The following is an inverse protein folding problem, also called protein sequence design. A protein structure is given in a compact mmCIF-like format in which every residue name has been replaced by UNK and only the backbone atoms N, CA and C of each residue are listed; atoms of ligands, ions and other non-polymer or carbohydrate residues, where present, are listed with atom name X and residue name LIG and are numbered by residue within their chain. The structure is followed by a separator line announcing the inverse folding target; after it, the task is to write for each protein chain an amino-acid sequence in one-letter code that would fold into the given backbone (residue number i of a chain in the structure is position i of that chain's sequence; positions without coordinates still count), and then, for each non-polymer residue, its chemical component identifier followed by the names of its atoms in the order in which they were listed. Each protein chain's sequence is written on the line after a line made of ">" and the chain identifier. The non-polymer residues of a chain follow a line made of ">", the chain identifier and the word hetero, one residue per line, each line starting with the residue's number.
data_IF_481585153408
#
_entry.id   IF_481585153408
#
_cell.length_a   1.000
_cell.length_b   1.000
_cell.length_c   1.000
_cell.angle_alpha   90.00
_cell.angle_beta   90.00
_cell.angle_gamma   90.00
#
_symmetry.space_group_name_H-M   'P 1'
#
loop_
_entity.id
_entity.type
_entity.pdbx_description
1 polymer ?
#
# COMPACT_ATOMS: atom_id res chain seq x y z
N UNK A 1 -10.07 -20.49 -14.26
CA UNK A 1 -11.01 -19.06 -14.10
C UNK A 1 -11.03 -18.82 -13.00
N UNK A 2 -10.88 -18.16 -12.49
CA UNK A 2 -10.80 -16.83 -10.86
C UNK A 2 -12.63 -16.87 -11.18
N UNK A 3 -13.31 -17.47 -10.64
CA UNK A 3 -14.48 -16.73 -9.83
C UNK A 3 -15.14 -15.44 -10.35
N UNK A 4 -14.33 -14.49 -10.17
CA UNK A 4 -14.22 -13.50 -10.01
C UNK A 4 -14.86 -12.49 -10.85
N UNK A 5 -15.97 -11.41 -10.74
CA UNK A 5 -16.28 -10.99 -11.80
C UNK A 5 -15.15 -9.57 -12.73
N UNK A 6 -14.77 -9.79 -14.23
CA UNK A 6 -14.26 -8.85 -14.67
C UNK A 6 -14.92 -7.60 -14.89
N UNK A 7 -14.36 -6.08 -14.38
CA UNK A 7 -14.99 -5.16 -14.40
C UNK A 7 -14.02 -3.98 -14.48
N UNK A 8 -13.30 -4.18 -13.90
CA UNK A 8 -12.03 -2.94 -14.35
C UNK A 8 -11.70 -2.60 -15.29
N UNK A 9 -11.66 -1.18 -15.74
CA UNK A 9 -10.90 -0.75 -16.96
C UNK A 9 -9.49 0.27 -16.73
N UNK A 10 -8.90 0.68 -17.55
CA UNK A 10 -7.71 1.38 -17.47
C UNK A 10 -7.77 2.16 -16.35
N UNK A 11 -8.78 3.19 -16.25
CA UNK A 11 -8.72 4.52 -15.87
C UNK A 11 -9.36 3.97 -13.89
N UNK A 12 -10.26 3.18 -14.06
CA UNK A 12 -10.49 2.54 -12.54
C UNK A 12 -9.19 2.00 -11.96
N UNK A 13 -8.06 1.05 -13.17
CA UNK A 13 -7.50 0.63 -12.10
C UNK A 13 -6.33 1.65 -11.98
N UNK A 14 -5.83 2.99 -12.66
CA UNK A 14 -5.10 3.97 -11.98
C UNK A 14 -5.97 4.77 -10.75
N UNK A 15 -6.82 4.89 -11.07
CA UNK A 15 -7.00 5.53 -9.61
C UNK A 15 -7.47 4.47 -8.13
N UNK A 16 -7.78 3.28 -8.33
CA UNK A 16 -7.16 2.11 -7.57
C UNK A 16 -5.85 2.18 -7.02
N UNK A 17 -4.82 2.09 -8.12
CA UNK A 17 -3.48 2.24 -7.26
C UNK A 17 -3.01 3.05 -6.85
N UNK A 18 -3.20 4.50 -7.42
CA UNK A 18 -3.08 5.90 -7.13
C UNK A 18 -3.69 5.62 -5.57
N UNK A 19 -4.87 5.55 -5.17
CA UNK A 19 -5.12 5.39 -3.74
C UNK A 19 -4.76 4.59 -2.92
N UNK A 20 -3.99 3.55 -3.40
CA UNK A 20 -3.53 2.34 -2.55
C UNK A 20 -1.93 3.09 -2.51
N UNK A 21 -1.38 3.59 -3.11
CA UNK A 21 -0.30 4.20 -2.67
C UNK A 21 -0.61 5.47 -2.14
N UNK A 22 -1.30 6.95 -2.53
CA UNK A 22 -1.49 7.74 -1.60
C UNK A 22 -1.66 8.11 -0.38
N UNK A 23 -2.76 6.76 -0.23
CA UNK A 23 -3.69 6.75 1.12
C UNK A 23 -3.43 7.12 2.27
N UNK A 24 -2.34 6.26 2.95
CA UNK A 24 -1.82 7.05 4.04
C UNK A 24 -0.59 7.77 4.08
N UNK A 25 0.07 7.82 3.24
CA UNK A 25 1.36 8.22 3.26
C UNK A 25 1.09 9.92 2.67
N UNK A 26 0.42 10.45 1.79
CA UNK A 26 0.10 11.82 1.04
C UNK A 26 0.24 12.84 2.33
N UNK A 27 -0.13 12.39 3.03
CA UNK A 27 -0.52 13.36 4.30
C UNK A 27 0.67 13.35 6.17
N UNK A 28 1.27 12.92 5.53
CA UNK A 28 2.46 12.21 6.65
C UNK A 28 3.79 12.03 6.14
N UNK A 29 3.82 11.32 5.32
CA UNK A 29 5.42 11.41 4.69
C UNK A 29 6.24 12.27 3.90
N UNK A 30 5.26 13.23 3.29
CA UNK A 30 6.56 14.46 3.21
C UNK A 30 7.08 15.34 4.01
N UNK A 31 6.15 15.34 5.12
CA UNK A 31 6.60 15.97 5.93
C UNK A 31 7.89 15.30 7.03
N UNK A 32 7.56 13.87 7.52
CA UNK A 32 8.19 13.03 7.66
C UNK A 32 9.89 13.03 7.02
N UNK A 33 9.82 12.83 5.85
CA UNK A 33 10.77 12.84 4.94
C UNK A 33 11.54 14.41 5.11
N UNK A 34 10.30 15.37 4.92
CA UNK A 34 11.02 17.23 5.25
C UNK A 34 11.70 17.10 6.80
N UNK A 35 11.31 16.97 7.75
CA UNK A 35 12.28 16.24 8.75
C UNK A 35 13.35 15.61 8.92
N UNK A 36 13.89 14.83 8.47
CA UNK A 36 14.66 14.05 8.54
C UNK A 36 15.45 14.07 7.44
N UNK A 37 15.60 15.03 6.45
CA UNK A 37 16.58 15.30 5.19
C UNK A 37 16.39 16.90 4.68
N UNK A 38 15.52 17.33 5.74
CA UNK A 38 15.11 19.08 4.89
C UNK A 38 15.06 18.67 3.02
N UNK A 39 15.67 19.82 2.77
CA UNK A 39 15.59 20.09 1.13
C UNK A 39 15.98 18.81 0.81
N UNK A 40 17.02 18.03 0.88
CA UNK A 40 17.39 16.68 0.78
C UNK A 40 16.40 15.77 0.29
N UNK A 41 15.16 16.02 0.52
CA UNK A 41 13.99 15.01 0.50
C UNK A 41 13.92 15.17 -1.25
N UNK A 42 13.56 16.49 -1.76
CA UNK A 42 13.23 16.58 -3.10
C UNK A 42 14.24 15.42 -3.99
N UNK A 43 15.04 15.47 -3.90
CA UNK A 43 16.34 14.19 -4.22
C UNK A 43 15.62 12.98 -4.34
N UNK A 44 15.53 12.75 -3.28
CA UNK A 44 14.78 11.83 -2.23
C UNK A 44 13.68 11.03 -3.68
N UNK A 45 12.58 11.51 -3.84
CA UNK A 45 11.47 11.20 -4.63
C UNK A 45 12.00 10.48 -5.67
N UNK A 46 12.79 11.76 -7.00
CA UNK A 46 12.98 11.02 -8.21
C UNK A 46 13.76 9.69 -7.96
N UNK A 47 15.17 9.95 -6.90
CA UNK A 47 15.16 8.68 -6.82
C UNK A 47 14.72 7.20 -6.20
N UNK A 48 13.96 7.42 -5.66
CA UNK A 48 13.02 6.54 -5.23
C UNK A 48 11.92 5.85 -5.79
N UNK A 49 11.83 6.98 -6.81
CA UNK A 49 10.87 6.36 -8.11
C UNK A 49 11.48 5.57 -8.75
N UNK A 50 13.03 5.93 -9.54
CA UNK A 50 13.70 5.32 -9.85
C UNK A 50 14.36 4.01 -9.15
N UNK A 51 14.26 3.73 -8.52
CA UNK A 51 14.60 2.50 -7.12
C UNK A 51 13.21 1.64 -7.54
N UNK A 52 11.98 1.62 -7.42
CA UNK A 52 10.63 1.45 -7.05
C UNK A 52 10.28 0.81 -8.77
N UNK A 53 10.74 1.63 -9.60
CA UNK A 53 10.72 1.30 -11.31
C UNK A 53 10.75 -0.08 -11.75
N UNK A 54 12.20 -0.39 -11.18
CA UNK A 54 12.01 -2.16 -12.13
C UNK A 54 11.30 -2.87 -10.73
N UNK A 55 11.14 -2.74 -10.20
CA UNK A 55 9.84 -3.37 -9.25
C UNK A 55 8.29 -3.29 -9.86
N UNK A 56 8.23 -2.02 -9.79
CA UNK A 56 6.95 -2.43 -10.66
C UNK A 56 6.99 -2.79 -12.07
N UNK A 57 7.77 -2.46 -12.98
CA UNK A 57 7.90 -3.31 -13.81
C UNK A 57 7.77 -4.63 -13.82
N UNK A 58 8.82 -5.64 -12.78
CA UNK A 58 8.35 -7.00 -12.50
C UNK A 58 7.23 -7.39 -12.09
N UNK A 59 6.57 -6.29 -11.27
CA UNK A 59 4.56 -6.84 -10.93
C UNK A 59 4.16 -6.37 -12.13
N UNK A 60 4.54 -5.57 -12.70
CA UNK A 60 3.58 -5.31 -14.13
C UNK A 60 3.36 -6.68 -15.04
N UNK A 61 4.61 -6.87 -15.32
CA UNK A 61 4.94 -8.22 -16.08
C UNK A 61 4.29 -9.46 -15.73
N UNK A 62 4.40 -10.13 -14.18
CA UNK A 62 4.37 -11.18 -13.59
C UNK A 62 2.64 -11.17 -14.05
N UNK A 63 1.79 -9.92 -13.32
CA UNK A 63 0.53 -9.99 -13.37
C UNK A 63 -0.50 -9.80 -14.83
N UNK A 64 0.46 -9.46 -15.93
CA UNK A 64 -0.04 -9.23 -17.07
C UNK A 64 0.19 -11.31 -17.81
N UNK A 65 1.07 -12.02 -17.43
CA UNK A 65 1.38 -12.86 -17.94
C UNK A 65 0.41 -14.05 -16.96
N UNK A 66 0.34 -13.88 -15.63
CA UNK A 66 -0.13 -14.97 -14.52
C UNK A 66 -1.31 -13.94 -13.51
N UNK A 67 -2.10 -13.74 -14.55
CA UNK A 67 -3.42 -12.90 -13.25
C UNK A 67 -4.24 -14.01 -12.39
N UNK A 68 -4.05 -13.45 -11.17
CA UNK A 68 -4.68 -14.25 -10.30
C UNK A 68 -5.04 -13.40 -8.87
N UNK A 69 -5.97 -13.81 -8.85
CA UNK A 69 -6.32 -13.68 -7.08
C UNK A 69 -5.48 -14.00 -5.80
N UNK A 70 -4.44 -14.84 -6.02
CA UNK A 70 -3.34 -15.08 -5.35
C UNK A 70 -2.57 -14.41 -5.63
N UNK A 71 -2.52 -13.27 -6.21
CA UNK A 71 -1.46 -11.93 -6.57
C UNK A 71 0.01 -12.69 -5.89
N UNK A 72 0.60 -11.75 -5.45
CA UNK A 72 2.26 -12.14 -4.84
C UNK A 72 2.20 -13.63 -5.01
N UNK A 73 1.66 -13.99 -3.99
CA UNK A 73 1.49 -15.08 -3.33
C UNK A 73 1.88 -16.29 -5.21
N UNK A 74 0.53 -16.14 -5.81
CA UNK A 74 0.30 -16.94 -7.31
C UNK A 74 2.31 -16.90 -7.99
N UNK A 75 2.37 -15.40 -7.95
CA UNK A 75 3.72 -15.45 -8.99
C UNK A 75 4.75 -16.24 -8.39
N UNK A 76 4.99 -16.38 -6.89
CA UNK A 76 5.83 -17.10 -6.26
C UNK A 76 5.28 -18.70 -6.52
N UNK A 77 4.45 -18.77 -6.33
CA UNK A 77 3.56 -20.53 -6.57
C UNK A 77 4.38 -20.74 -7.83
N UNK A 78 4.23 -19.90 -8.75
CA UNK A 78 4.48 -20.47 -9.97
C UNK A 78 5.67 -20.58 -10.44
N UNK A 79 6.64 -19.96 -9.60
CA UNK A 79 8.22 -20.19 -9.61
C UNK A 79 8.59 -21.37 -9.01
N UNK A 80 7.89 -21.54 -7.52
CA UNK A 80 8.64 -21.82 -6.28
C UNK A 80 8.13 -23.32 -6.23
N UNK A 81 6.72 -23.37 -6.35
CA UNK A 81 5.85 -24.06 -6.17
C UNK A 81 4.97 -24.22 -4.89
N UNK A 82 3.63 -24.90 -4.76
CA UNK A 82 2.65 -24.50 -3.91
C UNK A 82 2.84 -24.52 -2.40
N UNK A 83 4.13 -24.70 -2.13
CA UNK A 83 4.56 -24.56 -0.22
C UNK A 83 4.75 -23.40 -0.20
N UNK A 84 5.94 -22.40 -1.04
CA UNK A 84 6.34 -21.07 -0.97
C UNK A 84 5.11 -20.31 -1.40
N UNK A 85 4.15 -20.74 -2.93
CA UNK A 85 3.17 -20.15 -2.47
C UNK A 85 2.07 -20.14 -1.41
N UNK A 86 2.02 -20.65 -0.58
CA UNK A 86 1.25 -20.54 0.81
C UNK A 86 1.88 -20.21 1.82
N UNK A 87 3.33 -19.99 1.97
CA UNK A 87 4.25 -19.48 2.67
C UNK A 87 3.98 -17.89 2.55
N UNK A 88 4.48 -17.40 1.28
CA UNK A 88 3.85 -15.92 0.67
C UNK A 88 2.38 -15.93 1.00
N UNK A 89 1.47 -16.25 0.78
CA UNK A 89 0.13 -15.62 1.20
C UNK A 89 -0.04 -15.50 2.70
N UNK A 90 0.53 -16.16 3.64
CA UNK A 90 0.62 -16.09 4.88
C UNK A 90 1.18 -15.25 4.74
N UNK A 91 2.64 -14.87 4.38
CA UNK A 91 3.47 -13.82 4.79
C UNK A 91 2.60 -12.54 5.13
N UNK A 92 1.63 -12.54 3.99
CA UNK A 92 1.17 -11.24 3.45
C UNK A 92 0.30 -10.77 4.57
N UNK A 93 -0.99 -12.10 4.97
CA UNK A 93 -1.97 -12.03 5.76
C UNK A 93 -1.56 -11.97 7.09
N UNK A 94 -0.04 -11.68 7.44
CA UNK A 94 0.67 -11.39 8.70
C UNK A 94 0.77 -9.90 8.96
N UNK A 95 -0.07 -8.88 7.83
CA UNK A 95 0.24 -7.52 7.71
C UNK A 95 -0.92 -7.46 8.23
N UNK A 96 -2.11 -7.85 8.57
CA UNK A 96 -3.17 -7.38 8.94
C UNK A 96 -3.31 -7.12 10.11
N UNK A 97 -2.88 -7.46 11.22
CA UNK A 97 -2.77 -7.40 12.73
C UNK A 97 -1.89 -5.83 13.28
N UNK A 98 -1.12 -5.78 12.35
CA UNK A 98 -0.19 -4.92 12.40
C UNK A 98 -0.70 -3.36 11.31
N UNK A 99 -0.42 -3.36 10.26
CA UNK A 99 -0.01 -2.61 9.06
C UNK A 99 -1.91 -1.88 8.60
N UNK A 100 -2.71 -3.04 9.06
CA UNK A 100 -4.46 -2.18 9.01
C UNK A 100 -4.78 -1.50 10.45
N UNK A 101 -4.65 -1.78 11.74
CA UNK A 101 -4.37 -0.54 12.23
C UNK A 101 -3.70 0.49 12.60
N UNK A 102 -2.56 0.24 11.77
CA UNK A 102 -1.70 1.97 12.01
C UNK A 102 -2.75 2.48 10.57
N UNK A 103 -3.07 2.26 9.74
CA UNK A 103 -3.73 3.03 8.68
C UNK A 103 -4.78 3.26 9.48
N UNK A 104 -5.69 2.71 10.09
CA UNK A 104 -7.15 3.37 10.83
C UNK A 104 -6.87 4.35 11.71
N UNK A 105 -5.46 4.25 12.58
CA UNK A 105 -5.03 5.24 13.39
C UNK A 105 -4.85 6.86 12.33
N UNK A 106 -4.40 6.44 11.83
CA UNK A 106 -3.49 7.73 10.60
C UNK A 106 -5.14 8.10 10.37
N UNK A 107 -5.98 7.54 9.83
CA UNK A 107 -7.14 7.87 9.34
C UNK A 107 -8.13 8.75 10.26
N UNK A 108 -8.05 8.14 11.82
CA UNK A 108 -8.97 8.35 12.52
C UNK A 108 -8.39 10.13 13.54
N UNK A 109 -7.05 9.90 13.35
CA UNK A 109 -5.90 11.50 13.36
C UNK A 109 -6.51 12.83 12.47
N UNK A 110 -7.17 12.74 11.49
CA UNK A 110 -8.09 13.39 11.04
C UNK A 110 -9.46 13.83 12.02
N UNK A 111 -9.67 13.18 12.10
CA UNK A 111 -11.50 12.98 13.31
C UNK A 111 -10.89 14.04 14.58
N UNK A 112 -9.65 13.50 14.83
CA UNK A 112 -8.88 14.14 16.16
C UNK A 112 -8.72 15.87 16.07
N UNK A 113 -8.13 16.06 14.65
CA UNK A 113 -7.69 17.35 14.50
C UNK A 113 -8.42 18.04 13.74
N UNK A 114 -9.56 17.65 13.39
CA UNK A 114 -11.35 18.20 13.43
C UNK A 114 -11.93 18.57 14.58
N UNK A 115 -12.13 17.95 15.58
CA UNK A 115 -12.62 17.86 16.77
C UNK A 115 -12.44 17.69 18.02
N UNK A 116 -10.98 17.15 18.31
CA UNK A 116 -10.11 17.09 19.42
C UNK A 116 -10.65 15.74 20.13
N UNK A 117 -11.05 14.76 19.38
CA UNK A 117 -11.68 13.55 20.13
C UNK A 117 -10.68 12.95 20.74
N UNK A 118 -10.78 12.19 22.35
CA UNK A 118 -10.33 11.61 23.27
C UNK A 118 -10.42 10.02 22.19
N UNK A 119 -9.32 9.22 23.14
CA UNK A 119 -9.08 7.66 23.23
C UNK A 119 -10.13 6.86 22.47
N UNK A 120 -11.54 6.38 23.45
CA UNK A 120 -12.52 5.96 23.28
C UNK A 120 -13.21 6.35 21.81
N UNK A 121 -12.94 7.89 21.55
CA UNK A 121 -13.71 8.62 20.48
C UNK A 121 -13.07 8.08 19.07
N UNK A 122 -11.38 7.70 18.94
CA UNK A 122 -11.02 7.63 17.40
C UNK A 122 -10.87 6.17 17.73
N UNK A 123 -11.25 5.08 18.92
CA UNK A 123 -11.88 4.06 18.80
C UNK A 123 -12.84 3.44 17.80
N UNK A 124 -13.98 4.28 18.24
CA UNK A 124 -15.50 4.39 17.61
C UNK A 124 -15.21 4.61 16.06
N UNK A 125 -14.13 5.62 15.86
CA UNK A 125 -13.95 6.00 14.49
C UNK A 125 -13.23 5.03 13.59
N UNK A 126 -12.17 4.54 14.02
CA UNK A 126 -11.74 2.80 13.86
C UNK A 126 -12.67 2.23 13.50
N UNK A 127 -13.64 1.89 14.04
CA UNK A 127 -14.27 0.46 13.91
C UNK A 127 -15.54 0.93 12.89
N UNK A 128 -15.81 2.35 13.48
CA UNK A 128 -16.89 2.86 12.20
C UNK A 128 -16.18 3.02 10.90
N UNK A 129 -15.00 3.05 10.33
CA UNK A 129 -13.97 2.82 9.05
C UNK A 129 -14.66 1.50 8.79
N UNK A 130 -13.97 0.73 9.16
CA UNK A 130 -14.37 -0.90 9.16
C UNK A 130 -16.04 -1.41 9.07
N UNK A 131 -16.79 -0.99 9.61
CA UNK A 131 -17.87 -0.90 9.04
C UNK A 131 -18.12 -0.39 7.74
N UNK A 132 -17.84 0.74 7.54
CA UNK A 132 -17.96 1.26 6.11
C UNK A 132 -17.46 0.17 5.20
N UNK A 133 -15.92 0.01 5.14
CA UNK A 133 -15.27 -0.92 4.62
C UNK A 133 -16.19 -2.37 4.15
N UNK A 134 -16.77 -2.49 5.04
CA UNK A 134 -17.40 -3.91 5.11
C UNK A 134 -18.80 -3.57 4.48
N UNK A 135 -19.25 -2.78 4.40
CA UNK A 135 -20.57 -2.42 3.59
C UNK A 135 -20.18 -1.95 1.90
N UNK A 136 -19.43 -0.98 1.62
CA UNK A 136 -18.83 -0.90 0.57
C UNK A 136 -18.37 -1.77 -0.20
N UNK A 137 -17.17 -2.98 0.53
CA UNK A 137 -16.78 -4.35 0.17
C UNK A 137 -18.00 -5.04 -0.34
N UNK A 138 -18.68 -5.37 0.59
CA UNK A 138 -19.82 -6.75 0.01
C UNK A 138 -20.68 -6.12 -1.72
N UNK A 139 -20.53 -4.85 -2.15
CA UNK A 139 -20.69 -4.21 -3.41
C UNK A 139 -20.31 -4.54 -4.56
N UNK A 140 -19.39 -4.71 -4.29
CA UNK A 140 -17.92 -5.29 -5.32
C UNK A 140 -16.77 -4.17 -5.62
N UNK A 141 -16.11 -4.81 -6.62
CA UNK A 141 -15.32 -3.94 -6.86
C UNK A 141 -14.71 -3.03 -7.86
N UNK A 142 -15.75 -2.61 -9.28
CA UNK A 142 -16.25 -1.91 -9.48
C UNK A 142 -16.73 -0.36 -9.05
N UNK A 143 -18.19 -0.91 -7.86
CA UNK A 143 -18.25 0.38 -7.22
C UNK A 143 -17.07 1.25 -6.50
N UNK A 144 -15.52 0.12 -5.86
CA UNK A 144 -15.00 0.72 -5.03
C UNK A 144 -14.36 1.45 -5.63
N UNK A 145 -13.62 1.16 -7.08
CA UNK A 145 -12.72 1.85 -7.81
C UNK A 145 -13.13 3.06 -8.29
N UNK A 146 -14.76 2.96 -8.76
CA UNK A 146 -15.16 4.61 -8.99
C UNK A 146 -15.19 5.75 -7.69
N UNK A 147 -15.21 5.24 -6.67
CA UNK A 147 -14.80 6.16 -5.45
C UNK A 147 -13.47 6.41 -5.27
N UNK A 148 -12.60 5.49 -5.59
CA UNK A 148 -11.12 6.01 -5.25
C UNK A 148 -10.70 6.52 -6.63
N UNK A 149 -11.23 6.93 -7.72
CA UNK A 149 -10.96 7.66 -8.95
C UNK A 149 -11.26 9.16 -8.28
N UNK A 150 -12.61 8.88 -7.81
CA UNK A 150 -13.06 10.19 -7.39
C UNK A 150 -11.98 11.08 -6.32
N UNK A 151 -11.75 10.17 -5.13
CA UNK A 151 -10.77 10.67 -3.95
C UNK A 151 -9.21 10.66 -4.69
N UNK A 152 -8.57 10.18 -5.82
CA UNK A 152 -7.74 10.87 -6.35
C UNK A 152 -7.59 12.20 -6.47
N UNK A 153 -8.81 12.02 -7.82
CA UNK A 153 -9.50 13.27 -8.18
C UNK A 153 -8.67 14.80 -7.38
N UNK A 154 -9.54 14.39 -6.29
CA UNK A 154 -9.70 15.40 -4.97
C UNK A 154 -8.35 15.50 -4.35
N UNK A 155 -7.55 14.41 -4.11
CA UNK A 155 -6.47 14.86 -3.70
C UNK A 155 -5.43 15.52 -4.64
N UNK A 156 -5.46 15.14 -6.05
CA UNK A 156 -4.94 16.51 -7.15
C UNK A 156 -5.21 17.72 -7.26
N UNK A 157 -6.76 17.37 -7.02
CA UNK A 157 -7.39 19.01 -6.48
C UNK A 157 -6.96 19.86 -5.91
N UNK A 158 -6.82 19.48 -4.38
CA UNK A 158 -6.19 20.32 -3.14
C UNK A 158 -5.13 20.49 -3.70
N UNK A 159 -3.76 19.38 -4.34
CA UNK A 159 -2.89 20.08 -4.06
C UNK A 159 -2.32 21.28 -5.17
N UNK A 160 -3.19 21.12 -6.15
CA UNK A 160 -2.78 21.96 -7.67
C UNK A 160 -3.07 23.77 -6.34
N UNK A 161 -4.60 23.36 -6.10
CA UNK A 161 -5.00 24.59 -5.28
C UNK A 161 -3.84 24.95 -4.14
N UNK A 162 -3.64 24.41 -3.33
CA UNK A 162 -1.91 24.71 -2.29
C UNK A 162 -1.33 25.67 -3.35
N UNK A 163 -0.58 24.89 -4.66
CA UNK A 163 0.29 24.97 -5.76
C UNK A 163 -0.08 26.53 -5.70
N UNK A 164 -0.84 26.91 -6.23
CA UNK A 164 -1.98 27.57 -6.89
C UNK A 164 -2.12 29.25 -5.96
N UNK A 165 -2.56 28.71 -4.64
CA UNK A 165 -2.84 30.03 -3.78
C UNK A 165 -1.53 30.06 -3.33
N UNK A 166 -0.25 28.84 -3.02
CA UNK A 166 1.21 29.41 -2.37
C UNK A 166 1.67 30.23 -3.05
N UNK A 167 1.49 30.79 -4.08
CA UNK A 167 1.96 31.09 -4.96
C UNK A 167 3.84 30.59 -5.60
N UNK A 168 3.67 28.61 -5.43
CA UNK A 168 4.57 28.22 -5.47
C UNK A 168 5.64 28.40 -6.97
N UNK A 169 6.88 29.21 -7.25
CA UNK A 169 7.52 29.28 -8.33
C UNK A 169 8.35 27.86 -8.61
N UNK A 170 8.59 27.95 -9.85
CA UNK A 170 9.99 26.52 -9.63
C UNK A 170 11.14 27.88 -9.36
N UNK A 171 11.32 28.73 -9.61
CA UNK A 171 12.54 29.05 -8.85
C UNK A 171 12.49 29.60 -7.54
N UNK A 172 11.18 29.25 -6.56
CA UNK A 172 11.74 29.40 -5.18
C UNK A 172 11.53 28.32 -4.31
N UNK A 173 11.55 26.78 -5.72
CA UNK A 173 11.92 25.86 -4.61
C UNK A 173 13.27 25.46 -4.20
N UNK A 174 13.52 24.99 -3.29
CA UNK A 174 14.33 25.07 -2.14
C UNK A 174 15.01 23.72 -2.89
N UNK A 175 15.59 23.66 -4.28
CA UNK A 175 16.22 22.30 -5.02
C UNK A 175 18.48 22.55 -4.44
N UNK A 176 18.66 21.89 -4.00
CA UNK A 176 19.82 21.63 -3.41
C UNK A 176 20.68 21.66 -4.80
N UNK A 177 21.65 21.88 -4.79
CA UNK A 177 23.09 21.63 -6.16
C UNK A 177 23.48 20.20 -5.93
N UNK A 178 23.22 19.53 -7.01
CA UNK A 178 24.09 18.04 -6.60
C UNK A 178 25.16 17.98 -6.27
N UNK A 179 26.30 18.72 -6.20
CA UNK A 179 27.79 18.66 -5.22
C UNK A 179 27.12 18.80 -3.56
N UNK A 180 25.50 19.70 -3.63
CA UNK A 180 25.74 19.74 -1.71
C UNK A 180 24.52 18.54 -1.48
N UNK A 181 24.26 17.37 -1.68
CA UNK A 181 23.36 16.41 -1.59
C UNK A 181 24.65 15.80 -0.14
N UNK A 182 23.79 15.66 0.98
CA UNK A 182 23.73 14.97 1.72
C UNK A 182 23.41 13.70 1.96
N UNK A 183 23.95 12.35 1.80
CA UNK A 183 23.63 11.28 1.67
C UNK A 183 22.94 10.59 2.62
N UNK A 184 23.99 10.70 3.52
CA UNK A 184 22.80 10.24 5.19
C UNK A 184 21.61 10.79 5.14
N UNK A 185 20.73 12.18 5.51
CA UNK A 185 19.70 12.34 5.04
C UNK A 185 19.05 11.77 3.62
N UNK A 186 19.61 11.88 2.87
CA UNK A 186 19.64 10.96 1.53
C UNK A 186 18.61 9.78 1.86
N UNK A 187 19.48 9.04 2.41
CA UNK A 187 19.02 7.30 2.66
C UNK A 187 17.96 7.55 4.08
N UNK A 188 18.02 8.38 5.09
CA UNK A 188 17.04 8.35 5.73
C UNK A 188 15.86 8.60 5.60
N UNK A 189 15.77 9.76 4.46
CA UNK A 189 14.57 9.79 3.94
C UNK A 189 13.62 8.54 2.84
N UNK A 190 14.75 8.54 1.83
CA UNK A 190 14.35 7.03 1.26
C UNK A 190 13.67 6.11 2.11
N UNK A 191 14.41 5.69 3.41
CA UNK A 191 13.93 4.76 3.99
C UNK A 191 12.52 4.54 4.43
N UNK A 192 12.00 6.30 4.65
CA UNK A 192 10.74 6.61 5.39
C UNK A 192 9.67 6.61 4.20
N UNK A 193 10.29 7.02 3.25
CA UNK A 193 9.43 7.16 1.88
C UNK A 193 9.04 5.79 1.00
N UNK A 194 10.03 4.81 1.48
CA UNK A 194 9.30 3.91 0.92
C UNK A 194 8.11 3.35 1.33
N UNK A 195 7.20 3.29 2.58
CA UNK A 195 6.22 3.61 2.60
C UNK A 195 5.14 3.86 1.66
N UNK A 196 5.46 4.71 0.86
CA UNK A 196 4.57 5.59 -0.68
C UNK A 196 4.53 4.35 -1.45
N UNK A 197 5.67 3.28 -1.21
CA UNK A 197 5.44 3.05 -2.72
C UNK A 197 4.69 1.02 -2.05
N UNK A 198 4.31 1.32 -0.67
CA UNK A 198 3.79 -0.06 -0.91
C UNK A 198 2.24 0.24 -1.12
N UNK A 199 1.62 -0.86 -1.89
CA UNK A 199 0.35 -1.17 -2.19
C UNK A 199 0.74 -1.16 -3.70
N UNK A 200 1.84 -1.61 -4.39
CA UNK A 200 2.00 -2.47 -5.65
C UNK A 200 1.53 -4.11 -5.56
N UNK A 201 1.43 -4.46 -4.20
CA UNK A 201 1.33 -5.92 -3.63
C UNK A 201 -0.18 -6.02 -4.05
N UNK A 202 -0.78 -4.93 -3.25
CA UNK A 202 -2.40 -5.01 -2.83
C UNK A 202 -2.78 -5.14 -3.81
N UNK A 203 -2.98 -4.21 -5.42
CA UNK A 203 -2.69 -4.14 -6.54
C UNK A 203 -2.42 -5.45 -7.18
N UNK A 204 -1.58 -6.17 -6.90
CA UNK A 204 -1.41 -7.30 -7.97
C UNK A 204 -2.67 -8.60 -7.64
N UNK A 205 -3.41 -8.18 -6.67
CA UNK A 205 -4.65 -9.67 -6.66
C UNK A 205 -5.72 -8.95 -7.01
N UNK A 206 -5.47 -7.85 -7.54
CA UNK A 206 -6.56 -7.27 -9.05
C UNK A 206 -7.06 -7.57 -10.21
N UNK A 207 -5.70 -7.98 -10.00
CA UNK A 207 -5.18 -8.48 -12.01
C UNK A 207 -6.14 -9.14 -12.97
N UNK A 208 -6.73 -10.24 -12.02
CA UNK A 208 -7.44 -10.94 -12.61
C UNK A 208 -8.98 -10.40 -13.13
N UNK A 209 -9.18 -9.18 -12.48
CA UNK A 209 -10.79 -8.33 -11.94
C UNK A 209 -10.34 -7.45 -13.86
N UNK A 210 -9.30 -6.99 -14.10
CA UNK A 210 -9.44 -6.35 -15.70
C UNK A 210 -10.37 -6.91 -16.16
N UNK A 211 -10.71 -6.14 -17.35
CA UNK A 211 -11.07 -6.43 -18.41
C UNK A 211 -9.93 -7.10 -19.58
N UNK A 212 -8.96 -6.30 -19.44
CA UNK A 212 -8.00 -6.53 -20.47
C UNK A 212 -6.79 -6.64 -19.65
N UNK A 213 -6.57 -7.70 -18.91
CA UNK A 213 -5.25 -7.62 -17.74
C UNK A 213 -3.95 -7.58 -18.62
N UNK A 214 -3.75 -8.08 -19.72
CA UNK A 214 -2.35 -8.05 -20.20
C UNK A 214 -2.21 -6.64 -20.52
N UNK A 215 -3.40 -5.80 -21.07
CA UNK A 215 -3.05 -4.40 -21.40
C UNK A 215 -3.12 -3.10 -20.47
N UNK A 216 -4.48 -3.58 -20.14
CA UNK A 216 -4.73 -2.41 -18.86
C UNK A 216 -3.89 -2.44 -17.21
N UNK A 217 -3.71 -3.63 -17.29
CA UNK A 217 -2.88 -3.56 -15.71
C UNK A 217 -1.49 -2.89 -15.91
N UNK A 218 -0.86 -3.51 -16.74
CA UNK A 218 0.35 -2.87 -16.82
C UNK A 218 0.65 -1.24 -16.54
N UNK A 219 -0.39 -0.81 -18.24
CA UNK A 219 -0.61 0.71 -18.14
C UNK A 219 -0.97 1.02 -16.78
N UNK A 220 -2.02 0.73 -16.37
CA UNK A 220 -2.78 1.09 -15.21
C UNK A 220 -1.23 1.46 -13.53
N UNK A 221 -0.88 0.18 -13.33
CA UNK A 221 0.45 0.38 -12.57
C UNK A 221 1.50 1.36 -12.90
N UNK A 222 2.00 1.46 -14.09
CA UNK A 222 2.67 2.66 -14.71
C UNK A 222 2.62 3.79 -14.06
N UNK A 223 1.03 4.07 -14.88
CA UNK A 223 0.89 5.06 -14.84
C UNK A 223 0.38 5.88 -13.08
N UNK A 224 -0.31 4.85 -12.50
CA UNK A 224 -0.67 5.12 -11.10
C UNK A 224 0.52 5.11 -10.46
N UNK A 225 1.55 4.86 -10.10
CA UNK A 225 3.16 4.76 -9.78
C UNK A 225 3.88 6.25 -9.95
N UNK A 226 3.58 6.62 -11.46
CA UNK A 226 4.04 7.76 -11.82
C UNK A 226 3.73 9.39 -11.06
N UNK A 227 1.85 9.25 -11.42
CA UNK A 227 1.07 10.05 -10.41
C UNK A 227 1.50 10.34 -9.22
N UNK A 228 1.56 8.81 -8.57
CA UNK A 228 1.81 9.11 -6.82
C UNK A 228 2.82 9.51 -6.75
N UNK A 229 3.99 9.34 -7.40
CA UNK A 229 5.31 10.13 -7.20
C UNK A 229 4.99 11.33 -7.42
N UNK A 230 4.58 11.95 -8.28
CA UNK A 230 4.38 13.90 -9.06
C UNK A 230 3.89 13.91 -7.89
N UNK A 231 2.84 13.68 -7.47
CA UNK A 231 2.08 14.07 -5.91
C UNK A 231 2.84 14.03 -5.18
N UNK A 232 3.38 12.92 -4.57
CA UNK A 232 4.22 13.10 -3.61
C UNK A 232 5.23 13.98 -3.15
N UNK A 233 6.10 14.51 -4.44
CA UNK A 233 6.73 14.71 -4.12
C UNK A 233 6.06 16.59 -4.35
N UNK A 234 5.53 17.02 -5.24
CA UNK A 234 4.43 18.25 -5.35
C UNK A 234 4.16 18.25 -3.84
N UNK A 235 3.81 17.35 -2.95
CA UNK A 235 3.39 17.96 -1.65
C UNK A 235 4.78 18.05 -0.58
N UNK A 236 6.30 17.32 -1.36
CA UNK A 236 6.92 17.74 -0.54
C UNK A 236 7.43 19.38 -0.53
N UNK A 237 7.35 19.50 -1.84
CA UNK A 237 7.73 21.24 -1.95
C UNK A 237 6.93 22.19 -1.36
N UNK A 238 5.22 21.77 -1.26
CA UNK A 238 4.58 22.45 -0.41
C UNK A 238 4.73 22.51 1.49
N UNK A 239 5.06 21.11 1.67
CA UNK A 239 5.83 20.93 3.13
C UNK A 239 7.11 21.91 3.00
N UNK A 240 7.60 22.09 2.24
CA UNK A 240 9.43 22.55 2.49
C UNK A 240 8.89 24.13 2.51
N UNK A 241 8.16 24.40 1.46
CA UNK A 241 8.03 26.01 1.07
C UNK A 241 7.42 26.57 2.31
N UNK A 242 6.58 26.00 3.11
CA UNK A 242 5.64 26.62 4.64
C UNK A 242 6.31 26.08 5.06
N UNK A 243 7.57 25.70 5.32
CA UNK A 243 8.03 24.83 7.06
C UNK A 243 7.07 24.24 7.58
N UNK A 244 6.31 23.17 7.25
CA UNK A 244 4.87 22.71 8.10
C UNK A 244 5.56 21.41 8.13
N UNK A 245 6.69 21.59 8.81
CA UNK A 245 7.31 19.72 9.35
C UNK A 245 7.52 20.48 10.90
N UNK A 246 8.59 18.95 11.78
CA UNK A 246 8.61 19.24 12.71
C UNK A 246 8.50 18.59 14.23
N UNK A 247 9.23 18.20 14.85
CA UNK A 247 9.39 16.93 16.31
C UNK A 247 7.90 17.40 16.79
N UNK A 248 7.06 18.53 17.11
CA UNK A 248 6.14 19.04 17.76
C UNK A 248 4.60 18.93 16.64
N UNK A 249 5.35 18.79 15.70
CA UNK A 249 3.88 18.64 14.89
C UNK A 249 3.65 16.99 14.94
N UNK A 250 2.26 16.49 14.79
CA UNK A 250 2.20 15.46 13.79
C UNK A 250 2.33 15.64 12.45
N UNK A 251 2.79 14.78 11.76
CA UNK A 251 3.23 14.50 10.37
C UNK A 251 1.85 14.76 10.02
N UNK A 252 0.84 14.27 9.89
CA UNK A 252 -0.51 14.08 9.24
C UNK A 252 -1.29 15.62 9.22
N UNK A 253 -0.74 16.71 10.28
CA UNK A 253 -1.22 17.94 10.48
C UNK A 253 -0.49 18.96 9.36
N UNK A 254 0.34 18.27 9.04
CA UNK A 254 1.14 19.44 7.34
C UNK A 254 0.68 20.02 6.99
N UNK A 255 -0.18 19.21 5.94
CA UNK A 255 -1.32 19.50 4.72
C UNK A 255 -2.76 20.45 5.60
N UNK A 256 -3.12 20.09 6.41
CA UNK A 256 -4.05 20.61 7.31
C UNK A 256 -3.51 22.31 7.30
N UNK A 257 -2.46 21.97 8.04
CA UNK A 257 -2.39 23.39 8.86
C UNK A 257 -1.93 24.29 7.52
N UNK A 258 -1.14 23.93 6.59
CA UNK A 258 -1.03 24.96 5.10
C UNK A 258 -2.19 25.13 4.70
N UNK A 259 -3.10 24.62 4.64
CA UNK A 259 -4.72 24.71 3.84
C UNK A 259 -5.27 25.42 4.71
N UNK A 260 -4.99 25.64 6.11
CA UNK A 260 -5.46 26.93 7.23
C UNK A 260 -4.96 28.29 7.16
N UNK A 261 -3.81 27.95 6.71
CA UNK A 261 -2.75 28.94 6.48
C UNK A 261 -3.65 29.79 5.12
N UNK A 262 -3.58 29.50 3.78
CA UNK A 262 -4.21 29.93 2.88
C UNK A 262 -5.39 29.69 2.70
N UNK A 263 -6.16 29.36 2.97
CA UNK A 263 -7.58 29.29 2.91
C UNK A 263 -8.61 29.36 4.28
N UNK A 264 -7.95 29.91 5.25
CA UNK A 264 -8.52 30.26 6.55
C UNK A 264 -8.78 28.76 7.34
N UNK A 265 -9.58 28.86 8.72
CA UNK A 265 -9.93 28.13 9.18
C UNK A 265 -10.73 26.92 9.11
N UNK A 266 -11.65 27.95 8.21
CA UNK A 266 -13.09 27.18 7.53
C UNK A 266 -12.46 25.55 6.48
N UNK A 267 -11.44 25.83 6.18
CA UNK A 267 -10.72 24.58 4.74
C UNK A 267 -10.27 23.60 5.67
N UNK A 268 -9.76 24.09 7.03
CA UNK A 268 -9.90 22.71 7.77
C UNK A 268 -10.79 21.27 7.80
N UNK A 269 -11.60 21.31 7.64
CA UNK A 269 -12.94 20.45 7.12
C UNK A 269 -12.13 19.77 5.66
N UNK A 270 -12.10 20.67 4.55
CA UNK A 270 -12.02 19.92 3.26
C UNK A 270 -10.42 19.06 3.40
N UNK A 271 -9.48 20.03 3.89
CA UNK A 271 -8.30 19.27 4.23
C UNK A 271 -8.34 17.70 4.52
N UNK A 272 -9.05 17.87 6.11
CA UNK A 272 -9.27 16.85 6.54
C UNK A 272 -10.31 15.66 6.27
N UNK A 273 -11.44 15.85 5.46
CA UNK A 273 -12.34 15.10 4.71
C UNK A 273 -11.50 14.50 3.43
N UNK A 274 -10.71 15.38 2.97
CA UNK A 274 -9.76 14.38 1.56
C UNK A 274 -8.87 13.57 2.60
N UNK A 275 -8.66 13.80 3.25
CA UNK A 275 -7.44 13.01 4.05
C UNK A 275 -7.78 11.72 4.62
N UNK A 276 -8.84 12.00 5.40
CA UNK A 276 -9.77 10.68 5.56
C UNK A 276 -9.99 9.99 4.77
N UNK A 277 -10.70 10.29 4.14
CA UNK A 277 -11.31 9.47 2.40
C UNK A 277 -9.89 8.98 1.62
N UNK A 278 -9.09 9.68 1.51
CA UNK A 278 -7.23 8.85 1.01
C UNK A 278 -6.90 7.87 2.09
N UNK A 279 -6.96 7.69 3.19
CA UNK A 279 -6.84 6.63 4.08
C UNK A 279 -7.98 5.45 4.15
N UNK A 280 -9.66 5.87 4.22
CA UNK A 280 -10.41 5.23 3.82
C UNK A 280 -9.96 4.25 2.54
N UNK A 281 -9.64 4.80 1.50
CA UNK A 281 -9.58 4.13 0.31
C UNK A 281 -8.52 3.23 0.34
N UNK A 282 -7.26 3.39 1.06
CA UNK A 282 -6.31 2.80 1.04
C UNK A 282 -6.77 1.83 1.97
N UNK A 283 -7.38 1.87 2.87
CA UNK A 283 -7.82 1.03 4.05
C UNK A 283 -8.73 -0.39 3.22
N UNK A 284 -9.71 0.56 2.18
CA UNK A 284 -10.65 -0.39 1.50
C UNK A 284 -9.77 -1.23 0.55
N UNK A 285 -8.89 -0.77 -0.09
CA UNK A 285 -8.36 -1.64 -1.20
C UNK A 285 -7.41 -2.73 -0.74
N UNK A 286 -6.39 -2.73 0.72
CA UNK A 286 -6.18 -3.29 1.22
C UNK A 286 -6.87 -4.46 2.02
N UNK A 287 -8.24 -4.48 2.44
CA UNK A 287 -8.71 -5.50 3.23
C UNK A 287 -9.38 -5.97 1.88
N UNK A 288 -9.67 -5.88 1.14
CA UNK A 288 -10.36 -6.28 -0.35
C UNK A 288 -9.35 -7.18 -0.74
N UNK A 289 -8.16 -7.02 -0.99
CA UNK A 289 -7.07 -7.33 -1.46
C UNK A 289 -6.68 -9.15 -0.46
N UNK A 290 -6.70 -8.14 1.00
CA UNK A 290 -6.59 -9.66 1.88
C UNK A 290 -7.90 -10.38 1.67
N UNK A 291 -8.86 -10.17 1.75
CA UNK A 291 -10.43 -10.91 1.16
C UNK A 291 -9.97 -11.82 -0.04
N UNK A 292 -9.12 -11.46 -1.35
CA UNK A 292 -8.96 -11.99 -2.27
C UNK A 292 -7.65 -13.53 -2.15
N UNK A 293 -7.18 -12.51 -1.18
CA UNK A 293 -5.87 -13.26 -1.23
C UNK A 293 -6.24 -14.81 -0.02
N UNK A 294 -7.47 -14.40 0.77
CA UNK A 294 -7.93 -15.35 1.96
C UNK A 294 -8.55 -16.31 1.40
N UNK A 295 -9.37 -16.29 0.07
CA UNK A 295 -10.23 -16.86 -0.21
C UNK A 295 -9.54 -17.50 -1.62
N UNK A 296 -8.41 -16.84 -2.37
CA UNK A 296 -7.21 -17.68 -3.00
C UNK A 296 -6.58 -18.91 -2.23
N UNK A 297 -6.23 -18.74 -1.16
CA UNK A 297 -5.64 -19.76 -0.11
C UNK A 297 -6.90 -20.80 0.24
N UNK A 298 -8.08 -20.51 0.36
CA UNK A 298 -8.91 -21.41 1.04
C UNK A 298 -9.03 -22.20 -0.38
N UNK A 299 -8.91 -21.93 -2.27
CA UNK A 299 -9.51 -22.71 -2.91
C UNK A 299 -8.51 -24.26 -2.89
N UNK A 300 -7.75 -23.95 -2.17
CA UNK A 300 -7.08 -25.85 -1.60
C UNK A 300 -8.19 -26.52 -1.27
N UNK A 301 -9.10 -26.32 -0.43
CA UNK A 301 -10.12 -26.76 -0.27
C UNK A 301 -11.44 -26.01 -0.07
N UNK A 302 -12.25 -26.41 -1.09
CA UNK A 302 -13.61 -26.29 -2.03
C UNK A 302 -14.39 -26.22 -1.38
N UNK A 303 -14.45 -26.93 -0.35
CA UNK A 303 -15.94 -27.32 0.42
C UNK A 303 -15.56 -26.18 2.15
N UNK A 304 -14.42 -25.83 2.25
CA UNK A 304 -14.02 -24.68 3.30
C UNK A 304 -15.45 -23.60 3.33
N UNK A 305 -15.65 -23.00 3.98
CA UNK A 305 -16.54 -22.01 3.96
C UNK A 305 -16.18 -20.45 2.99
N UNK A 306 -14.93 -20.55 3.78
CA UNK A 306 -13.80 -19.18 2.94
C UNK A 306 -13.63 -19.35 1.58
N UNK A 307 -13.95 -20.83 0.75
CA UNK A 307 -14.04 -20.85 -0.69
C UNK A 307 -14.92 -20.36 -1.25
N UNK A 308 -16.25 -19.93 -0.95
CA UNK A 308 -17.55 -19.43 -1.24
C UNK A 308 -17.87 -18.23 -1.43
N UNK A 309 -18.03 -18.16 -2.79
CA UNK A 309 -18.79 -17.15 -2.97
C UNK A 309 -20.16 -16.73 -3.14
N UNK A 310 -20.22 -14.80 -2.82
CA UNK A 310 -21.46 -14.98 -2.58
C UNK A 310 -22.71 -15.27 -4.09
N UNK A 311 -23.40 -14.36 -4.25
CA UNK A 311 -24.69 -14.36 -5.25
C UNK A 311 -23.57 -13.05 -6.49
N UNK A 312 -23.32 -12.45 -5.99
CA UNK A 312 -22.10 -11.17 -6.63
C UNK A 312 -20.95 -11.69 -6.95
N UNK A 313 -20.53 -12.96 -6.84
CA UNK A 313 -18.99 -13.23 -6.90
C UNK A 313 -17.90 -12.19 -5.66
N UNK A 314 -18.73 -12.24 -4.89
CA UNK A 314 -18.09 -11.28 -4.23
C UNK A 314 -17.66 -12.71 -2.95
N UNK A 315 -16.02 -12.50 -2.40
CA UNK A 315 -15.61 -13.48 -1.11
C UNK A 315 -16.16 -12.75 0.28
N UNK A 316 -17.32 -12.86 0.13
CA UNK A 316 -17.67 -11.97 1.88
C UNK A 316 -17.57 -12.79 3.20
N UNK A 317 -16.84 -14.31 2.77
CA UNK A 317 -16.51 -14.48 4.17
C UNK A 317 -15.34 -14.45 4.16
N UNK A 318 -14.83 -14.12 3.53
CA UNK A 318 -13.24 -14.23 3.61
C UNK A 318 -13.01 -12.54 4.02
N UNK A 319 -13.82 -11.43 3.49
CA UNK A 319 -14.13 -10.46 3.69
C UNK A 319 -14.38 -10.42 5.33
N UNK A 320 -15.24 -10.73 5.89
CA UNK A 320 -15.84 -10.91 7.25
C UNK A 320 -14.44 -11.44 8.13
N UNK A 321 -14.05 -12.49 7.97
CA UNK A 321 -12.17 -13.24 8.16
C UNK A 321 -11.65 -11.63 8.80
N UNK A 322 -11.25 -11.11 7.28
CA UNK A 322 -10.32 -10.29 7.22
C UNK A 322 -10.79 -9.41 8.45
N UNK A 323 -11.62 -8.76 8.71
CA UNK A 323 -12.58 -7.32 9.09
C UNK A 323 -12.09 -8.19 10.81
N UNK A 324 -12.85 -9.50 11.18
CA UNK A 324 -12.96 -9.47 11.86
C UNK A 324 -11.11 -9.75 12.68
N UNK A 325 -10.65 -10.23 12.65
CA UNK A 325 -8.99 -10.08 12.84
C UNK A 325 -8.86 -8.59 13.18
N UNK A 326 -9.04 -8.21 11.76
CA UNK A 326 -8.58 -6.65 11.87
C UNK A 326 -9.33 -5.57 13.07
N UNK A 327 -10.48 -6.06 13.71
CA UNK A 327 -11.56 -5.26 14.93
C UNK A 327 -10.54 -5.93 16.28
N UNK A 328 -10.10 -6.91 16.37
CA UNK A 328 -9.64 -8.15 17.24
C UNK A 328 -8.16 -7.09 17.60
N UNK A 329 -7.48 -7.11 16.33
CA UNK A 329 -6.41 -6.48 16.18
C UNK A 329 -6.02 -5.06 16.67
N UNK A 330 -7.27 -4.01 16.22
CA UNK A 330 -7.65 -2.38 16.84
C UNK A 330 -7.58 -2.65 18.12
N UNK A 331 -8.83 -3.65 18.91
CA UNK A 331 -8.89 -3.59 20.06
C UNK A 331 -7.22 -3.96 21.00
N UNK A 332 -6.82 -4.99 20.50
CA UNK A 332 -5.77 -5.01 21.16
C UNK A 332 -4.50 -3.94 21.25
N UNK A 333 -4.55 -3.20 20.50
CA UNK A 333 -3.47 -2.42 20.11
C UNK A 333 -3.77 -1.32 21.52
N UNK A 334 -5.04 -1.17 20.67
CA UNK A 334 -5.39 0.49 21.84
C UNK A 334 -5.60 -0.23 23.45
N UNK A 335 -6.16 -1.43 23.72
CA UNK A 335 -5.73 -2.17 25.11
C UNK A 335 -4.17 -2.00 25.77
N UNK A 336 -3.47 -2.10 24.55
CA UNK A 336 -2.13 -2.11 25.11
C UNK A 336 -1.20 -0.91 25.03
N UNK A 337 -1.80 0.21 24.77
CA UNK A 337 -1.27 1.21 24.03
C UNK A 337 0.04 1.36 23.39
N UNK A 338 -0.08 0.46 22.08
CA UNK A 338 1.30 0.38 20.97
C UNK A 338 1.04 1.49 20.27
N UNK A 339 2.39 1.26 19.71
CA UNK A 339 2.30 2.94 19.44
C UNK A 339 2.85 2.43 17.94
N UNK A 340 1.89 3.32 17.34
CA UNK A 340 1.71 3.74 15.57
C UNK A 340 3.11 3.71 14.83
N UNK A 341 4.38 3.85 15.39
CA UNK A 341 5.86 4.22 14.70
C UNK A 341 5.97 2.62 14.45
N UNK A 342 5.91 1.66 15.63
CA UNK A 342 6.28 0.07 15.83
C UNK A 342 5.19 -0.72 14.66
N UNK A 343 4.07 -0.68 14.32
CA UNK A 343 3.04 -1.09 13.50
C UNK A 343 4.16 -1.05 12.20
N UNK A 344 3.85 0.54 11.90
CA UNK A 344 4.40 0.80 10.57
C UNK A 344 5.73 0.04 10.06
N UNK A 345 6.55 -0.35 11.24
CA UNK A 345 8.06 -0.62 10.91
C UNK A 345 7.85 -2.16 10.86
N UNK A 346 7.33 -2.83 11.37
CA UNK A 346 6.98 -4.25 11.19
C UNK A 346 6.00 -4.29 9.60
N UNK A 347 5.15 -3.93 9.80
CA UNK A 347 4.60 -4.24 8.88
C UNK A 347 5.73 -4.02 7.32
N UNK A 348 6.60 -2.71 7.28
CA UNK A 348 7.22 -2.33 5.92
C UNK A 348 8.00 -3.47 5.87
N UNK A 349 8.59 -4.22 6.80
CA UNK A 349 9.76 -5.47 6.94
C UNK A 349 8.97 -6.92 6.29
N UNK A 350 7.91 -6.72 6.40
CA UNK A 350 6.38 -7.71 5.62
C UNK A 350 6.54 -7.69 4.46
N UNK A 351 6.70 -6.22 4.16
CA UNK A 351 6.35 -5.97 2.46
C UNK A 351 7.40 -5.71 1.66
N UNK A 352 8.65 -5.39 2.21
CA UNK A 352 10.08 -5.43 1.61
C UNK A 352 9.99 -7.07 1.45
N UNK A 353 9.97 -8.13 3.05
CA UNK A 353 10.23 -9.63 1.88
C UNK A 353 9.43 -10.00 1.41
N UNK A 354 8.08 -10.09 1.06
CA UNK A 354 7.22 -10.15 -0.01
C UNK A 354 7.81 -9.07 -1.20
N UNK A 355 8.19 -8.38 -1.23
CA UNK A 355 8.51 -7.85 -2.69
C UNK A 355 9.93 -8.26 -3.10
N UNK A 356 10.90 -8.64 -2.20
CA UNK A 356 11.70 -9.90 -2.69
C UNK A 356 11.72 -11.04 -2.86
N UNK A 357 10.46 -11.67 -2.28
CA UNK A 357 9.89 -13.01 -3.26
C UNK A 357 9.60 -13.08 -4.57
N UNK A 358 8.98 -11.56 -4.54
CA UNK A 358 8.19 -11.49 -6.07
C UNK A 358 9.66 -11.15 -7.07
N UNK A 359 10.28 -10.70 -6.19
CA UNK A 359 11.90 -10.14 -7.24
C UNK A 359 12.40 -11.49 -7.75
N UNK A 360 12.23 -12.48 -7.35
CA UNK A 360 13.16 -13.98 -6.62
C UNK A 360 11.99 -14.61 -7.65
N UNK A 361 11.14 -14.65 -7.94
CA UNK A 361 10.04 -15.31 -8.94
C UNK A 361 10.28 -14.58 -10.24
N UNK A 362 10.03 -13.37 -10.72
CA UNK A 362 10.46 -12.61 -11.49
C UNK A 362 11.82 -13.02 -12.25
N UNK A 363 12.68 -13.59 -10.97
CA UNK A 363 14.17 -14.00 -11.94
C UNK A 363 14.22 -15.21 -12.20
N UNK A 364 13.43 -16.14 -11.76
CA UNK A 364 13.04 -17.60 -12.55
C UNK A 364 11.74 -17.49 -13.92
N UNK A 365 10.91 -16.69 -13.74
CA UNK A 365 9.89 -17.04 -14.58
C UNK A 365 10.48 -15.59 -15.73
N UNK A 366 10.67 -15.34 -15.72
CA UNK A 366 11.32 -13.92 -16.96
C UNK A 366 12.20 -14.07 -17.61
N UNK A 367 12.47 -13.36 -19.09
CA UNK A 367 14.03 -13.47 -19.54
C UNK A 367 13.63 -12.72 -20.22
N UNK A 368 15.51 -12.48 -20.18
CA UNK A 368 16.73 -11.08 -21.31
C UNK A 368 16.02 -9.78 -20.36
N UNK A 369 15.61 -8.96 -20.99
CA UNK A 369 16.13 -7.45 -19.91
C UNK A 369 15.02 -7.52 -18.90
N UNK A 370 13.69 -8.25 -18.92
CA UNK A 370 13.08 -8.35 -17.43
C UNK A 370 13.53 -8.98 -16.57
N UNK A 371 14.22 -10.58 -16.50
CA UNK A 371 15.11 -10.88 -15.72
C UNK A 371 16.02 -9.92 -14.92
N UNK A 372 16.51 -9.44 -15.67
CA UNK A 372 17.55 -8.42 -15.83
C UNK A 372 17.02 -7.15 -14.31
N UNK A 373 15.51 -6.64 -14.82
CA UNK A 373 15.01 -6.03 -14.03
C UNK A 373 14.95 -6.38 -12.24
N UNK A 374 14.51 -7.60 -12.47
CA UNK A 374 14.12 -9.20 -10.94
C UNK A 374 15.27 -8.88 -10.51
N UNK A 375 16.85 -8.76 -11.12
CA UNK A 375 17.80 -8.40 -10.12
C UNK A 375 17.71 -7.73 -9.42
N UNK A 376 17.95 -6.62 -10.39
CA UNK A 376 18.04 -5.05 -9.74
C UNK A 376 17.16 -4.78 -8.82
N UNK A 377 15.92 -5.40 -8.77
CA UNK A 377 14.29 -5.23 -8.04
C UNK A 377 14.72 -6.01 -6.71
N UNK A 378 15.48 -7.36 -6.77
CA UNK A 378 16.03 -7.95 -5.47
C UNK A 378 16.94 -7.35 -4.45
N UNK A 379 18.16 -6.91 -5.48
CA UNK A 379 18.93 -6.26 -4.28
C UNK A 379 18.63 -5.20 -4.25
N UNK A 380 17.75 -4.25 -4.43
CA UNK A 380 16.87 -3.28 -4.07
C UNK A 380 16.55 -3.54 -2.88
N UNK A 381 15.55 -4.96 -3.04
CA UNK A 381 14.77 -5.21 -1.64
C UNK A 381 15.80 -5.38 -0.88
N UNK A 382 16.72 -6.17 -0.87
CA UNK A 382 18.02 -6.70 0.23
C UNK A 382 18.26 -5.37 0.80
N UNK A 383 18.57 -4.25 0.21
CA UNK A 383 19.72 -2.86 0.45
C UNK A 383 18.22 -2.44 1.48
N UNK A 384 17.40 -2.03 1.39
CA UNK A 384 16.05 -1.93 1.94
C UNK A 384 15.73 -2.31 3.33
N UNK A 385 15.79 -4.25 3.27
CA UNK A 385 16.06 -4.77 4.39
C UNK A 385 16.57 -4.31 5.36
N UNK A 386 18.22 -4.11 4.72
CA UNK A 386 19.33 -3.55 5.59
C UNK A 386 18.94 -2.54 5.98
N UNK A 387 18.47 -1.72 5.57
CA UNK A 387 17.95 -0.07 5.88
C UNK A 387 16.97 -0.28 6.67
N UNK A 388 15.92 -1.07 6.87
CA UNK A 388 15.14 -1.45 8.60
C UNK A 388 16.36 -2.22 9.27
N UNK A 389 16.98 -2.38 9.69
CA UNK A 389 18.16 -2.93 10.43
C UNK A 389 17.71 -3.86 10.99
N UNK A 390 17.91 -3.83 12.66
CA UNK A 390 17.59 -5.25 13.19
C UNK A 390 15.91 -5.70 13.24
N UNK A 391 15.27 -4.88 13.04
CA UNK A 391 13.64 -4.74 13.19
C UNK A 391 13.04 -5.68 11.74
N UNK A 392 14.01 -5.51 10.84
CA UNK A 392 13.70 -6.45 9.91
C UNK A 392 13.82 -8.03 10.25
N UNK A 393 14.46 -8.50 11.11
CA UNK A 393 14.38 -9.92 11.80
C UNK A 393 13.10 -10.55 11.91
N UNK A 394 11.92 -9.48 11.97
CA UNK A 394 10.43 -10.46 12.58
C UNK A 394 9.61 -10.46 11.07
N UNK A 395 10.05 -10.21 9.91
CA UNK A 395 9.53 -10.92 8.53
C UNK A 395 10.70 -11.51 8.51
N UNK A 396 11.72 -11.99 8.76
CA UNK A 396 12.82 -13.22 8.39
C UNK A 396 12.17 -14.10 9.54
N UNK A 397 12.05 -13.67 11.12
CA UNK A 397 11.31 -15.05 11.79
C UNK A 397 9.72 -15.37 10.99
N UNK A 398 8.96 -14.73 10.88
CA UNK A 398 7.65 -14.93 10.49
C UNK A 398 7.61 -16.02 9.21
N UNK A 399 8.48 -15.17 8.02
CA UNK A 399 9.22 -15.95 6.57
C UNK A 399 9.49 -17.51 7.26
N UNK A 400 10.37 -17.79 8.06
CA UNK A 400 11.31 -19.26 8.75
C UNK A 400 9.85 -19.84 9.16
N UNK A 401 9.18 -19.45 10.12
CA UNK A 401 8.21 -20.28 11.10
C UNK A 401 6.95 -20.54 10.54
N UNK A 402 6.81 -20.01 9.28
CA UNK A 402 5.90 -20.47 8.29
C UNK A 402 6.14 -21.25 7.66
N UNK A 403 7.13 -21.35 7.03
CA UNK A 403 8.05 -22.59 6.31
C UNK A 403 8.41 -23.37 6.92
N UNK A 404 8.21 -23.50 7.95
CA UNK A 404 8.55 -24.35 9.04
C UNK A 404 7.18 -25.29 9.42
N UNK A 405 5.93 -24.56 9.51
CA UNK A 405 4.69 -25.20 10.27
C UNK A 405 3.67 -25.36 8.97
N UNK A 406 4.29 -24.70 8.17
CA UNK A 406 3.29 -24.99 6.54
C UNK A 406 3.95 -26.55 5.53
N UNK A 407 3.87 -28.08 5.91
CA UNK A 407 4.21 -28.83 5.45
C UNK A 407 3.80 -28.56 3.97
N UNK A 408 5.15 -29.54 3.28
CA UNK A 408 5.02 -30.21 1.27
C UNK A 408 3.45 -30.96 1.43
N UNK A 409 2.61 -30.72 0.83
CA UNK A 409 1.62 -31.05 0.63
C UNK A 409 2.30 -32.36 -0.69
N UNK A 410 1.45 -33.78 -0.67
CA UNK A 410 1.91 -34.67 -1.56
C UNK A 410 1.16 -33.96 -2.44
N UNK A 411 1.42 -33.68 -4.03
CA UNK A 411 0.59 -33.67 -4.81
C UNK A 411 -0.63 -35.15 -4.93
N UNK A 412 -1.50 -34.86 -5.27
CA UNK A 412 -2.32 -35.58 -5.61
C UNK A 412 -1.36 -36.59 -6.86
N UNK A 413 -1.20 -37.79 -6.87
CA UNK A 413 -0.86 -38.44 -7.68
C UNK A 413 -2.19 -38.62 -8.72
N UNK A 414 -1.76 -38.10 -10.04
CA UNK A 414 -2.57 -38.60 -11.42
C UNK A 414 -2.77 -39.56 -11.47
N UNK A 415 -3.60 -40.68 -10.84
CA UNK A 415 -3.75 -41.64 -11.38
C UNK A 415 -4.51 -42.10 -12.40
N UNK A 416 -3.48 -41.75 -13.84
CA UNK A 416 -3.80 -42.12 -14.85
C UNK A 416 -3.76 -44.08 -15.04
N UNK A 417 -5.01 -44.33 -14.74
CA UNK A 417 -5.45 -45.87 -15.14
C UNK A 417 -5.59 -45.94 -16.45
N UNK A 418 -4.47 -46.39 -17.39
CA UNK A 418 -4.64 -46.91 -18.65
C UNK A 418 -6.08 -47.51 -18.76
#
# INVERSE_FOLDING_TARGET
>A
MSGLKQELGLAQGIGLLSTSLLGTGVFAVPALAALVAGNNSLWAWPVLIILVFPIAIVFAILGRHYPSAGGVAHFVGMAFGSRLERVTGWLFLSVIPVGLPAALQIAAGFGQAMFGWHSWQLLLAELGTLALVWYIGTRGASSSANLQTVIVGLIVALIVAIWWAGDIKPANIPFPAPGNIELTGLFAALSVMFWCFVGLEAFAHLASEFKNPERDFPRALMIGLLLAGLVYWGCTVVVLHFDAYGEKMAAAASLPKIVVQLFGVGALWIACVIGYLACFASLNIYIQSFARLVWSQAQHNPDHYLARLSSRHIPNNALNAVLGCCVVSTLVIHALEINLDALIIYANGIFIMIYLLCMLAGCKLLQGRYRLLAVVGGLLCVLLLAMVGWKSLYALIMLAGLWLLLPKRKTPENGITT
#
